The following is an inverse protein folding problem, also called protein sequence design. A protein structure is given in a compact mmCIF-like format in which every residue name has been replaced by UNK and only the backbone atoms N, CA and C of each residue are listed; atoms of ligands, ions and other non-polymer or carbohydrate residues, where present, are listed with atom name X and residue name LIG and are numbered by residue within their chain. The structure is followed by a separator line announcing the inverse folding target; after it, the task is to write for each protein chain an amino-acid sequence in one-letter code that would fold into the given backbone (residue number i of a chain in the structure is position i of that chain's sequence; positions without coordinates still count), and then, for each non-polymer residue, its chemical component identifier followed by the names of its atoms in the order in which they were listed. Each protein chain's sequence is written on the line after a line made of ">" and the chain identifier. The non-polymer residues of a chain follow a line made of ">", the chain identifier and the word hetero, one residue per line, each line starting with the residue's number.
data_IF_120325842499
#
_entry.id   IF_120325842499
#
_cell.length_a   1.000
_cell.length_b   1.000
_cell.length_c   1.000
_cell.angle_alpha   90.00
_cell.angle_beta   90.00
_cell.angle_gamma   90.00
#
_symmetry.space_group_name_H-M   'P 1'
#
loop_
_entity.id
_entity.type
_entity.pdbx_description
1 polymer ?
#
# COMPACT_ATOMS: atom_id res chain seq x y z
N UNK A 1 4.34 10.43 9.50
CA UNK A 1 3.93 10.74 8.27
C UNK A 1 2.33 10.15 8.52
N UNK A 2 1.10 10.69 7.50
CA UNK A 2 0.43 10.15 7.64
C UNK A 2 0.12 8.62 6.12
N UNK A 3 -0.29 7.73 6.65
CA UNK A 3 -0.46 6.67 5.93
C UNK A 3 -1.17 7.32 3.65
N UNK A 4 -2.08 8.00 4.01
CA UNK A 4 -2.88 8.57 2.95
C UNK A 4 -1.87 9.39 2.02
N UNK A 5 -0.80 10.17 2.85
CA UNK A 5 0.67 10.69 2.10
C UNK A 5 0.88 10.01 1.36
N UNK A 6 1.40 8.35 1.60
CA UNK A 6 1.93 7.79 1.08
C UNK A 6 1.24 6.95 -0.09
N UNK A 7 -0.28 7.01 0.28
CA UNK A 7 -0.67 6.91 -0.74
C UNK A 7 -1.14 7.15 -1.68
N UNK A 8 -1.55 8.42 -1.98
CA UNK A 8 -1.09 9.58 -2.20
C UNK A 8 -0.24 10.08 -3.56
N UNK A 9 0.92 9.85 -2.97
CA UNK A 9 2.10 9.57 -3.65
C UNK A 9 2.82 8.80 -5.00
N UNK A 10 2.25 7.19 -3.73
CA UNK A 10 2.19 5.60 -4.86
C UNK A 10 0.96 5.91 -6.06
N UNK A 11 0.32 6.76 -6.00
CA UNK A 11 -1.29 6.65 -6.86
C UNK A 11 -0.62 7.44 -7.95
N UNK A 12 -0.04 8.64 -7.50
CA UNK A 12 0.42 9.70 -8.62
C UNK A 12 1.67 8.88 -9.38
N UNK A 13 2.81 8.17 -8.98
CA UNK A 13 3.36 7.22 -9.57
C UNK A 13 3.35 6.19 -10.52
N UNK A 14 2.00 5.12 -9.27
CA UNK A 14 1.31 4.13 -10.09
C UNK A 14 -0.05 4.40 -10.44
N UNK A 15 -0.75 5.52 -10.99
CA UNK A 15 -2.24 5.36 -11.89
C UNK A 15 -2.66 4.31 -11.14
N UNK A 16 -3.99 3.65 -10.53
CA UNK A 16 -4.73 2.81 -9.72
C UNK A 16 -5.20 2.15 -11.43
N UNK A 17 -5.87 3.78 -12.48
CA UNK A 17 -6.86 3.31 -13.36
C UNK A 17 -5.69 2.87 -14.91
N UNK A 18 -4.71 2.18 -14.54
CA UNK A 18 -3.59 1.13 -15.39
C UNK A 18 -3.59 0.01 -15.19
N UNK A 19 -4.32 -0.27 -13.75
CA UNK A 19 -4.54 -1.51 -13.21
C UNK A 19 -5.44 -2.52 -14.07
N UNK A 20 -5.84 -3.78 -14.27
CA UNK A 20 -6.67 -4.62 -14.82
C UNK A 20 -8.00 -4.25 -13.80
N UNK A 21 -9.44 -4.37 -15.09
CA UNK A 21 -10.32 -4.60 -14.34
C UNK A 21 -11.11 -5.53 -13.20
N UNK A 22 -9.84 -6.28 -13.26
CA UNK A 22 -9.96 -7.53 -12.06
C UNK A 22 -9.50 -7.57 -10.85
N UNK A 23 -7.87 -6.40 -11.10
CA UNK A 23 -6.85 -6.64 -10.06
C UNK A 23 -7.30 -5.88 -8.61
N UNK A 24 -7.25 -6.33 -7.35
CA UNK A 24 -7.17 -5.92 -6.20
C UNK A 24 -6.39 -4.85 -5.33
N UNK A 25 -6.10 -3.48 -6.05
CA UNK A 25 -4.83 -2.81 -5.66
C UNK A 25 -5.31 -1.89 -5.05
N UNK A 26 -4.40 -0.91 -4.22
CA UNK A 26 -4.12 0.07 -3.18
C UNK A 26 -4.23 -0.17 -1.66
N UNK A 27 -4.95 0.32 -0.87
CA UNK A 27 -5.23 -0.40 0.40
C UNK A 27 -6.23 -1.28 0.72
N UNK A 28 -5.49 -2.48 0.99
CA UNK A 28 -6.67 -3.42 1.24
C UNK A 28 -7.30 -3.67 2.11
N UNK A 29 -6.22 -3.49 3.88
CA UNK A 29 -6.20 -3.49 4.84
C UNK A 29 -5.62 -2.43 5.64
N UNK A 30 -6.68 -1.72 7.05
CA UNK A 30 -6.02 -0.48 7.63
C UNK A 30 -6.75 0.64 7.64
N UNK A 31 -5.83 1.69 8.17
CA UNK A 31 -6.86 3.19 8.48
C UNK A 31 -5.70 3.98 7.56
N UNK A 32 -6.51 4.62 6.72
CA UNK A 32 -5.36 5.97 5.71
C UNK A 32 -4.90 6.77 6.79
N UNK A 33 -6.01 7.11 7.76
CA UNK A 33 -5.21 8.13 8.92
C UNK A 33 -4.14 7.86 9.97
N UNK A 34 -3.87 6.43 10.01
CA UNK A 34 -2.72 6.16 10.58
C UNK A 34 -1.58 6.46 10.25
N UNK A 35 -0.84 6.90 11.48
CA UNK A 35 0.82 7.90 11.55
C UNK A 35 1.53 6.56 11.33
N UNK A 36 2.44 6.37 10.55
CA UNK A 36 3.23 5.49 10.10
C UNK A 36 4.87 6.08 9.97
N UNK A 37 5.75 5.41 10.52
CA UNK A 37 7.41 5.91 10.62
C UNK A 37 8.57 4.73 9.67
N UNK A 38 7.79 3.79 8.85
CA UNK A 38 8.45 2.89 8.20
C UNK A 38 7.57 2.17 7.25
N UNK A 39 7.99 1.66 6.15
CA UNK A 39 7.55 0.95 4.80
C UNK A 39 8.54 -0.11 4.91
N UNK A 40 7.79 -1.32 4.11
CA UNK A 40 8.20 -2.59 3.79
C UNK A 40 7.84 -3.37 2.43
N UNK A 41 8.59 -3.02 1.52
CA UNK A 41 8.17 -3.36 0.45
C UNK A 41 8.47 -4.81 0.33
N UNK A 42 7.19 -5.66 -0.74
CA UNK A 42 7.23 -6.63 -0.57
C UNK A 42 6.49 -7.69 -1.79
N UNK A 43 6.89 -8.62 -2.02
CA UNK A 43 6.36 -9.30 -3.47
C UNK A 43 5.09 -10.56 -2.61
N UNK A 44 5.51 -11.21 -1.71
CA UNK A 44 4.15 -11.84 -1.34
C UNK A 44 3.96 -11.48 0.08
N UNK A 45 2.78 -11.08 1.32
CA UNK A 45 2.90 -11.10 1.89
C UNK A 45 2.08 -12.60 2.69
N UNK A 46 3.63 -12.94 3.36
CA UNK A 46 3.21 -14.51 3.70
C UNK A 46 3.44 -14.25 5.60
N UNK A 47 2.64 -14.92 6.05
CA UNK A 47 3.17 -14.77 7.50
C UNK A 47 4.49 -14.74 8.30
N UNK A 48 5.26 -15.25 7.50
CA UNK A 48 7.05 -14.87 8.00
C UNK A 48 7.06 -13.84 7.44
N UNK A 49 6.79 -13.42 6.46
CA UNK A 49 6.97 -11.67 5.92
C UNK A 49 6.39 -10.81 7.17
N UNK A 50 5.09 -11.54 7.53
CA UNK A 50 4.35 -10.19 8.71
C UNK A 50 5.53 -9.98 9.95
N UNK A 51 6.14 -11.19 10.20
CA UNK A 51 7.34 -11.42 11.72
C UNK A 51 8.54 -10.49 11.24
N UNK A 52 9.05 -10.07 10.11
CA UNK A 52 10.27 -9.20 10.09
C UNK A 52 10.07 -7.66 10.79
#
# INVERSE_FOLDING_TARGET
>A
MQLHTLISWMESFAPPHLAEPWDNVGLIVGDPRQAISRVMLTIDYTPLVAEE
#
